data_IF_907430997375
#
_entry.id   IF_907430997375
#
_cell.length_a   1.000
_cell.length_b   1.000
_cell.length_c   1.000
_cell.angle_alpha   90.00
_cell.angle_beta   90.00
_cell.angle_gamma   90.00
#
_symmetry.space_group_name_H-M   'P 1'
#
loop_
_entity.id
_entity.type
_entity.pdbx_description
1 polymer ?
#
# COMPACT_ATOMS: atom_id res chain seq x y z
N UNK A 1 -21.02 19.92 13.07
CA UNK A 1 -20.24 18.46 12.86
C UNK A 1 -21.04 17.43 12.48
N UNK A 2 -20.87 17.46 10.98
CA UNK A 2 -21.52 16.10 10.65
C UNK A 2 -21.30 14.64 11.43
N UNK A 3 -21.71 13.95 11.86
CA UNK A 3 -21.95 12.55 12.05
C UNK A 3 -20.69 11.69 11.81
N UNK A 4 -19.54 11.66 12.22
CA UNK A 4 -18.20 10.73 12.06
C UNK A 4 -18.90 9.43 11.91
N UNK A 5 -19.73 8.60 12.03
CA UNK A 5 -20.14 7.46 12.01
C UNK A 5 -21.00 7.34 10.28
N UNK A 6 -21.21 8.23 9.29
CA UNK A 6 -21.40 8.54 8.56
C UNK A 6 -20.21 8.41 7.07
N UNK A 7 -19.02 8.71 7.71
CA UNK A 7 -18.17 8.43 6.23
C UNK A 7 -17.45 6.89 6.29
N UNK A 8 -17.42 6.85 4.74
CA UNK A 8 -17.36 5.48 4.56
C UNK A 8 -16.04 4.37 5.03
N UNK A 9 -16.31 3.50 5.05
CA UNK A 9 -15.04 2.44 6.20
C UNK A 9 -13.94 2.68 5.08
N UNK A 10 -13.71 3.35 4.01
CA UNK A 10 -12.48 3.26 3.22
C UNK A 10 -11.71 4.62 4.29
N UNK A 11 -12.18 5.69 4.84
CA UNK A 11 -11.25 6.71 5.71
C UNK A 11 -10.77 5.98 6.28
N UNK A 12 -10.98 4.76 6.89
CA UNK A 12 -10.42 3.83 8.00
C UNK A 12 -9.56 2.84 7.56
N UNK A 13 -9.49 2.48 6.10
CA UNK A 13 -8.72 1.78 5.75
C UNK A 13 -7.23 1.67 5.52
N UNK A 14 -5.92 1.41 5.51
CA UNK A 14 -5.05 1.79 5.44
C UNK A 14 -4.43 2.04 3.74
N UNK A 15 -3.23 2.73 3.46
CA UNK A 15 -2.89 2.73 2.14
C UNK A 15 -1.61 1.96 2.16
N UNK A 16 -1.99 0.52 1.88
CA UNK A 16 -0.62 -0.59 1.84
C UNK A 16 0.12 -0.29 0.76
N UNK A 17 1.42 -0.33 0.80
CA UNK A 17 2.37 -0.57 -0.34
C UNK A 17 3.77 -1.53 0.54
N UNK A 18 4.46 -2.48 -0.99
CA UNK A 18 5.28 -3.13 -0.54
C UNK A 18 6.65 -2.81 -0.66
N UNK A 19 7.95 -3.23 0.40
CA UNK A 19 9.00 -2.89 -0.12
C UNK A 19 9.86 -3.78 -0.15
N UNK A 20 10.67 -3.89 -1.36
CA UNK A 20 11.66 -5.12 -1.47
C UNK A 20 13.08 -4.54 -1.48
N UNK A 21 13.39 -5.58 -0.97
CA UNK A 21 15.64 -5.46 -0.43
C UNK A 21 16.05 -6.34 -0.92
N UNK A 22 16.96 -6.31 -1.91
CA UNK A 22 17.62 -7.25 -1.99
C UNK A 22 18.90 -7.28 -1.12
N UNK A 23 19.55 -8.51 -0.48
CA UNK A 23 20.56 -8.41 0.04
C UNK A 23 21.99 -8.86 0.25
N UNK A 24 23.03 -7.63 0.22
CA UNK A 24 24.26 -7.91 -0.55
C UNK A 24 24.65 -7.14 -1.48
N UNK A 25 23.56 -6.78 -2.23
CA UNK A 25 23.38 -5.52 -3.31
C UNK A 25 22.95 -4.26 -2.89
N UNK A 26 22.40 -4.40 -1.83
CA UNK A 26 21.91 -2.72 -1.51
C UNK A 26 20.83 -2.07 -2.51
N UNK A 27 20.20 -2.97 -3.15
CA UNK A 27 18.97 -2.32 -4.32
C UNK A 27 17.65 -2.63 -3.06
N UNK A 28 16.96 -1.61 -2.74
CA UNK A 28 15.83 -1.38 -2.52
C UNK A 28 15.00 -0.74 -3.59
N UNK A 29 13.81 -1.56 -3.25
CA UNK A 29 12.10 -1.07 -4.61
C UNK A 29 11.42 -0.56 -3.49
N UNK A 30 10.05 0.17 -3.82
CA UNK A 30 9.17 0.07 -3.06
C UNK A 30 7.53 0.26 -4.29
N UNK A 31 6.83 -0.55 -3.95
CA UNK A 31 5.81 -0.63 -5.47
C UNK A 31 5.20 0.79 -4.67
N UNK A 32 4.02 1.55 -5.59
CA UNK A 32 3.25 2.04 -5.35
C UNK A 32 1.75 1.62 -3.99
N UNK A 33 1.55 2.86 -3.78
CA UNK A 33 0.13 2.23 -2.59
C UNK A 33 -1.30 2.21 -3.22
N UNK A 34 -1.79 1.36 -2.64
CA UNK A 34 -3.05 0.98 -2.83
C UNK A 34 -4.03 1.56 -2.13
N UNK A 35 -4.78 2.12 -2.88
CA UNK A 35 -5.69 2.89 -1.77
C UNK A 35 -6.97 2.42 -0.66
N UNK A 36 -7.17 2.42 0.79
CA UNK A 36 -7.92 2.15 1.06
C UNK A 36 -9.09 0.91 1.17
N UNK A 37 -7.21 0.03 1.01
CA UNK A 37 -8.07 -1.32 1.28
C UNK A 37 -7.30 -3.00 2.45
N UNK A 38 -6.99 -3.48 2.34
CA UNK A 38 -6.79 -5.05 3.00
C UNK A 38 -6.55 -5.61 2.36
N UNK A 39 -6.66 -5.45 1.10
CA UNK A 39 -6.26 -6.65 0.16
C UNK A 39 -5.77 -6.03 -1.14
N UNK A 40 -4.38 -5.56 -1.35
CA UNK A 40 -3.59 -4.95 -2.01
C UNK A 40 -3.27 -5.44 -3.40
N UNK A 41 -3.52 -5.42 -4.40
CA UNK A 41 -2.98 -5.80 -5.64
C UNK A 41 -2.40 -4.89 -6.45
N UNK A 42 -0.97 -4.93 -6.28
CA UNK A 42 0.54 -4.19 -7.04
C UNK A 42 0.54 -4.62 -8.40
N UNK A 43 0.53 -6.13 -8.89
CA UNK A 43 1.15 -6.54 -10.23
C UNK A 43 2.22 -5.93 -10.56
N UNK A 44 3.40 -5.69 -10.15
CA UNK A 44 4.48 -5.21 -10.12
C UNK A 44 5.45 -5.54 -10.12
N UNK A 45 6.22 -5.65 -11.33
CA UNK A 45 7.50 -6.83 -11.61
C UNK A 45 8.66 -5.65 -11.34
N UNK A 46 9.70 -6.45 -11.12
CA UNK A 46 11.10 -6.09 -11.01
C UNK A 46 11.85 -6.58 -11.60
N UNK A 47 12.60 -6.65 -12.35
CA UNK A 47 13.86 -6.94 -13.30
C UNK A 47 15.13 -7.04 -12.10
N UNK A 48 15.40 -8.07 -11.08
CA UNK A 48 16.23 -7.42 -9.82
C UNK A 48 17.60 -7.56 -10.27
#
# INVERSE_FOLDING_TARGET
>A
ISDPSSLPVSFWLPDPFAKVVVDGSGQCHSTDTVKSTLDPKWNQHYDL
#
